data_IF_138957114601
#
_entry.id   IF_138957114601
#
_cell.length_a   1.000
_cell.length_b   1.000
_cell.length_c   1.000
_cell.angle_alpha   90.00
_cell.angle_beta   90.00
_cell.angle_gamma   90.00
#
_symmetry.space_group_name_H-M   'P 1'
#
loop_
_entity.id
_entity.type
_entity.pdbx_description
1 polymer ?
#
# COMPACT_ATOMS: atom_id res chain seq x y z
N UNK A 1 -10.85 12.95 18.99
CA UNK A 1 -10.76 13.31 17.52
C UNK A 1 -11.74 13.37 16.74
N UNK A 2 -12.86 12.10 17.13
CA UNK A 2 -13.85 11.76 16.25
C UNK A 2 -15.05 12.95 16.74
N UNK A 3 -15.09 14.01 17.48
CA UNK A 3 -16.40 14.76 17.87
C UNK A 3 -15.99 15.88 17.46
N UNK A 4 -14.27 16.41 17.15
CA UNK A 4 -14.72 17.45 16.56
C UNK A 4 -15.12 18.03 15.23
N UNK A 5 -15.20 16.47 14.38
CA UNK A 5 -15.54 17.01 13.07
C UNK A 5 -17.26 17.47 13.20
N UNK A 6 -17.89 16.61 14.46
CA UNK A 6 -19.61 17.16 14.35
C UNK A 6 -19.88 18.06 14.99
N UNK A 7 -18.54 18.61 16.15
CA UNK A 7 -18.60 20.05 16.63
C UNK A 7 -18.30 21.03 15.31
N UNK A 8 -17.77 21.36 14.62
CA UNK A 8 -17.32 21.95 13.75
C UNK A 8 -18.70 21.98 12.51
N UNK A 9 -19.20 21.15 12.90
CA UNK A 9 -20.59 20.95 11.54
C UNK A 9 -21.53 21.66 11.97
N UNK A 10 -21.63 21.82 13.68
CA UNK A 10 -22.78 22.55 14.34
C UNK A 10 -23.31 24.19 14.08
N UNK A 11 -21.24 25.31 14.00
CA UNK A 11 -20.97 25.79 13.77
C UNK A 11 -21.70 26.60 12.59
N UNK A 12 -22.11 25.75 11.44
CA UNK A 12 -21.77 26.23 9.89
C UNK A 12 -23.62 26.81 9.83
N UNK A 13 -23.88 27.21 8.62
CA UNK A 13 -25.08 27.75 8.33
C UNK A 13 -25.83 26.50 7.93
N UNK A 14 -27.47 27.08 7.97
CA UNK A 14 -28.56 25.22 7.63
C UNK A 14 -28.28 24.57 6.07
N UNK A 15 -27.69 25.71 5.79
CA UNK A 15 -27.82 25.41 4.12
C UNK A 15 -26.46 24.14 3.90
N UNK A 16 -25.27 25.38 4.09
CA UNK A 16 -23.91 24.43 3.96
C UNK A 16 -23.69 23.35 5.18
N UNK A 17 -24.62 23.28 6.06
CA UNK A 17 -24.23 22.07 6.95
C UNK A 17 -25.08 21.09 6.37
N UNK A 18 -26.15 21.17 5.73
CA UNK A 18 -26.86 20.13 4.64
C UNK A 18 -25.63 19.42 3.69
N UNK A 19 -25.37 20.58 3.18
CA UNK A 19 -24.25 20.42 2.02
C UNK A 19 -23.07 19.20 2.36
N UNK A 20 -22.25 20.25 3.16
CA UNK A 20 -20.86 18.99 3.94
C UNK A 20 -21.45 17.94 4.66
N UNK A 21 -22.25 17.49 5.29
CA UNK A 21 -23.03 16.50 5.89
C UNK A 21 -23.56 15.12 4.27
N UNK A 22 -23.70 15.38 3.25
CA UNK A 22 -23.77 14.83 2.22
C UNK A 22 -22.89 14.74 1.83
N UNK A 23 -21.88 15.69 1.50
CA UNK A 23 -20.60 15.38 0.99
C UNK A 23 -19.80 13.86 1.50
N UNK A 24 -20.02 14.31 3.15
CA UNK A 24 -19.21 13.50 4.14
C UNK A 24 -19.77 11.87 3.60
N UNK A 25 -21.28 11.93 3.61
CA UNK A 25 -22.04 10.92 3.58
C UNK A 25 -21.56 10.18 2.13
N UNK A 26 -21.48 10.59 0.84
CA UNK A 26 -21.26 10.46 -0.50
C UNK A 26 -19.88 10.25 -0.24
N UNK A 27 -18.75 10.58 0.35
CA UNK A 27 -16.87 10.29 0.43
C UNK A 27 -17.43 8.81 1.48
N UNK A 28 -18.06 9.15 2.15
CA UNK A 28 -17.86 7.68 3.35
C UNK A 28 -18.53 6.58 2.45
N UNK A 29 -19.41 6.53 1.43
CA UNK A 29 -20.60 5.40 1.31
C UNK A 29 -19.19 4.90 -0.20
N UNK A 30 -18.50 6.15 -0.65
CA UNK A 30 -17.79 5.73 -1.64
C UNK A 30 -16.29 4.53 -1.31
N UNK A 31 -16.13 5.31 -0.17
CA UNK A 31 -14.77 4.19 0.55
C UNK A 31 -15.49 3.07 0.63
N UNK A 32 -16.96 2.49 1.31
CA UNK A 32 -17.74 1.33 1.47
C UNK A 32 -17.70 0.50 0.64
N UNK A 33 -18.45 1.56 -0.41
CA UNK A 33 -19.02 0.42 -1.78
C UNK A 33 -17.06 -0.09 -2.35
N UNK A 34 -16.30 0.71 -2.84
CA UNK A 34 -14.69 -0.14 -2.95
C UNK A 34 -14.29 -0.89 -2.36
N UNK A 35 -14.18 -0.78 -1.24
CA UNK A 35 -13.74 -1.72 -0.15
C UNK A 35 -14.66 -3.11 0.11
N UNK A 36 -15.93 -3.32 0.10
CA UNK A 36 -16.76 -4.39 -0.07
C UNK A 36 -16.91 -4.86 -1.34
N UNK A 37 -16.76 -4.42 -2.38
CA UNK A 37 -16.63 -4.50 -3.72
C UNK A 37 -15.23 -5.53 -4.25
N UNK A 38 -14.16 -5.18 -3.64
CA UNK A 38 -13.00 -5.14 -3.23
C UNK A 38 -12.85 -6.29 -2.53
N UNK A 39 -13.51 -6.62 -1.85
CA UNK A 39 -13.68 -8.16 -0.54
C UNK A 39 -14.27 -8.81 -1.54
N UNK A 40 -15.16 -8.50 -1.73
CA UNK A 40 -16.06 -9.72 -3.06
C UNK A 40 -15.41 -10.26 -3.98
N UNK A 41 -14.78 -9.58 -4.52
CA UNK A 41 -13.98 -9.80 -6.05
C UNK A 41 -12.80 -10.63 -5.50
N UNK A 42 -12.09 -10.49 -4.49
CA UNK A 42 -10.99 -11.64 -3.55
C UNK A 42 -11.55 -12.91 -3.30
N UNK A 43 -12.99 -13.22 -3.00
CA UNK A 43 -13.62 -14.05 -2.52
C UNK A 43 -13.99 -14.94 -3.85
N UNK A 44 -14.48 -13.83 -4.72
CA UNK A 44 -15.03 -14.58 -6.37
C UNK A 44 -13.97 -15.20 -7.06
N UNK A 45 -12.70 -14.09 -7.04
CA UNK A 45 -11.59 -14.69 -8.09
C UNK A 45 -10.75 -15.33 -7.24
N UNK A 46 -10.37 -15.32 -6.12
CA UNK A 46 -9.04 -15.55 -5.42
C UNK A 46 -9.61 -16.88 -4.83
N UNK A 47 -10.51 -17.28 -4.46
CA UNK A 47 -11.08 -18.46 -3.45
C UNK A 47 -11.93 -19.52 -4.62
N UNK A 48 -13.49 -18.34 -4.97
CA UNK A 48 -14.22 -19.41 -5.42
C UNK A 48 -13.67 -20.01 -6.68
N UNK A 49 -13.11 -18.83 -7.35
CA UNK A 49 -12.99 -19.24 -9.41
C UNK A 49 -11.49 -20.23 -8.41
N UNK A 50 -10.65 -20.00 -7.94
CA UNK A 50 -9.63 -20.40 -8.09
C UNK A 50 -9.58 -21.99 -7.51
N UNK A 51 -10.39 -22.49 -6.21
CA UNK A 51 -10.49 -23.94 -5.82
C UNK A 51 -11.76 -24.17 -5.44
N UNK A 52 -12.89 -23.70 -5.73
CA UNK A 52 -13.89 -24.24 -5.47
C UNK A 52 -14.78 -24.51 -7.04
N UNK A 53 -14.72 -23.22 -7.71
CA UNK A 53 -15.11 -24.15 -8.85
C UNK A 53 -14.51 -23.39 -10.00
N UNK A 54 -13.38 -23.89 -10.74
CA UNK A 54 -12.65 -23.24 -11.74
C UNK A 54 -13.91 -23.38 -12.73
N UNK A 55 -14.74 -23.40 -13.29
CA UNK A 55 -15.68 -23.42 -14.45
C UNK A 55 -16.75 -22.30 -14.47
N UNK A 56 -16.63 -21.99 -13.53
CA UNK A 56 -18.28 -21.05 -13.00
C UNK A 56 -18.25 -20.24 -14.00
N UNK A 57 -19.44 -19.95 -13.88
CA UNK A 57 -19.95 -19.29 -15.43
C UNK A 57 -20.44 -17.69 -14.43
N UNK A 58 -20.51 -16.96 -15.71
CA UNK A 58 -20.16 -15.63 -15.20
C UNK A 58 -21.14 -14.86 -14.23
N UNK A 59 -22.81 -15.96 -13.98
CA UNK A 59 -24.27 -15.44 -13.54
C UNK A 59 -23.73 -16.16 -12.25
N UNK A 60 -22.92 -17.57 -11.88
CA UNK A 60 -22.49 -18.16 -10.37
C UNK A 60 -21.59 -16.97 -9.85
N UNK A 61 -20.47 -16.31 -10.45
CA UNK A 61 -19.69 -15.16 -10.18
C UNK A 61 -20.34 -14.32 -9.75
N UNK A 62 -20.88 -13.64 -10.51
CA UNK A 62 -21.76 -12.47 -9.94
C UNK A 62 -23.17 -12.92 -8.74
N UNK A 63 -23.81 -14.02 -8.41
CA UNK A 63 -24.26 -14.54 -7.41
C UNK A 63 -23.57 -14.80 -6.13
N UNK A 64 -22.01 -15.17 -6.59
CA UNK A 64 -20.89 -15.18 -5.54
C UNK A 64 -21.01 -13.90 -5.01
N UNK A 65 -20.58 -13.06 -5.75
CA UNK A 65 -20.02 -11.58 -5.61
C UNK A 65 -20.99 -10.79 -4.50
N UNK A 66 -22.43 -10.86 -4.62
CA UNK A 66 -23.32 -10.44 -4.12
C UNK A 66 -23.42 -11.20 -2.56
N UNK A 67 -23.13 -12.49 -2.56
CA UNK A 67 -23.63 -12.72 -1.23
C UNK A 67 -22.01 -12.61 -0.31
N UNK A 68 -20.87 -12.63 -0.76
CA UNK A 68 -19.91 -11.98 -0.19
C UNK A 68 -20.13 -10.56 0.33
N UNK A 69 -20.60 -10.37 -0.66
CA UNK A 69 -20.69 -8.53 -0.09
C UNK A 69 -21.66 -8.57 1.03
N UNK A 70 -22.69 -9.56 1.07
CA UNK A 70 -23.82 -9.14 1.88
C UNK A 70 -23.00 -9.90 2.93
N UNK A 71 -22.35 -10.92 3.13
CA UNK A 71 -21.88 -11.30 4.60
C UNK A 71 -20.95 -10.31 4.83
N UNK A 72 -20.09 -9.76 3.92
CA UNK A 72 -18.86 -8.58 4.77
C UNK A 72 -19.79 -7.57 5.22
N UNK A 73 -20.67 -7.11 4.93
CA UNK A 73 -21.53 -5.87 5.24
C UNK A 73 -22.29 -6.38 6.96
N UNK A 74 -23.25 -8.02 6.63
CA UNK A 74 -23.82 -8.44 7.89
C UNK A 74 -22.43 -8.33 9.19
N UNK A 75 -21.42 -9.17 8.83
CA UNK A 75 -19.83 -9.40 9.64
C UNK A 75 -19.53 -7.82 9.81
N UNK A 76 -19.48 -7.03 9.30
CA UNK A 76 -19.07 -5.37 9.80
C UNK A 76 -20.34 -4.63 10.41
N UNK A 77 -21.44 -5.11 10.72
CA UNK A 77 -22.50 -4.67 11.52
C UNK A 77 -22.22 -5.53 12.71
N UNK A 78 -21.70 -6.68 12.33
CA UNK A 78 -22.13 -7.15 14.16
C UNK A 78 -20.83 -7.05 14.62
N UNK A 79 -19.44 -6.78 14.02
CA UNK A 79 -18.64 -6.18 14.60
C UNK A 79 -18.43 -4.70 15.12
N UNK A 80 -19.12 -3.89 14.38
CA UNK A 80 -19.68 -2.67 15.04
C UNK A 80 -20.16 -2.78 16.83
N UNK A 81 -21.06 -3.36 16.86
CA UNK A 81 -21.54 -3.46 18.86
C UNK A 81 -20.29 -4.14 19.33
N UNK A 82 -19.02 -4.75 19.30
CA UNK A 82 -17.85 -4.77 20.08
C UNK A 82 -17.07 -3.82 20.08
N UNK A 83 -16.95 -3.17 18.82
CA UNK A 83 -16.05 -1.96 18.98
C UNK A 83 -16.47 0.00 19.64
N UNK A 84 -16.00 0.30 20.45
CA UNK A 84 -16.45 1.27 21.08
C UNK A 84 -15.26 2.63 20.53
N UNK A 85 -14.33 2.09 20.39
CA UNK A 85 -13.26 3.47 19.96
C UNK A 85 -12.54 2.75 18.56
N UNK A 86 -12.41 3.78 17.53
CA UNK A 86 -12.26 3.39 16.47
C UNK A 86 -10.70 3.78 16.42
N UNK A 87 -10.23 4.72 17.05
CA UNK A 87 -8.31 4.58 17.42
C UNK A 87 -7.95 3.45 17.49
N UNK A 88 -8.40 2.73 18.61
CA UNK A 88 -8.21 1.18 18.59
C UNK A 88 -7.98 0.23 18.05
N UNK A 89 -9.12 0.31 17.01
CA UNK A 89 -9.42 -0.64 15.67
C UNK A 89 -8.24 0.02 14.71
N UNK A 90 -8.37 1.10 14.43
CA UNK A 90 -7.47 1.52 13.38
C UNK A 90 -6.20 1.34 13.93
N UNK A 91 -5.96 1.78 14.68
CA UNK A 91 -4.39 0.98 15.38
C UNK A 91 -4.07 0.04 15.62
N UNK A 92 -5.46 -0.88 16.07
CA UNK A 92 -4.52 -2.39 15.84
C UNK A 92 -4.46 -2.78 13.93
N UNK A 93 -5.51 -2.41 13.21
CA UNK A 93 -5.33 -3.23 11.65
C UNK A 93 -3.88 -2.79 11.41
N UNK A 94 -4.03 -1.37 11.77
CA UNK A 94 -2.70 -0.55 10.56
C UNK A 94 -1.59 -0.53 11.39
N UNK A 95 -1.12 -0.82 12.60
CA UNK A 95 -0.10 -0.93 13.32
C UNK A 95 0.59 -2.21 13.60
N UNK A 96 -0.31 -3.15 13.68
CA UNK A 96 -0.59 -4.66 14.09
C UNK A 96 -0.41 -5.47 12.64
N UNK A 97 -1.46 -5.39 11.82
CA UNK A 97 -1.79 -6.27 10.69
C UNK A 97 -1.14 -5.58 9.66
N UNK A 98 -1.54 -4.69 9.29
CA UNK A 98 -0.51 -3.42 8.08
C UNK A 98 0.85 -3.93 7.90
N UNK A 99 1.73 -3.56 9.34
CA UNK A 99 3.15 -3.68 9.47
C UNK A 99 3.56 -5.22 9.30
N UNK A 100 3.15 -6.30 9.15
CA UNK A 100 3.25 -7.37 9.09
C UNK A 100 3.49 -7.79 7.46
N UNK A 101 3.00 -7.05 6.73
CA UNK A 101 2.95 -6.78 4.84
C UNK A 101 3.86 -6.22 5.06
N UNK A 102 4.39 -5.03 5.01
CA UNK A 102 5.17 -3.48 4.89
C UNK A 102 6.48 -4.62 4.52
N UNK A 103 7.13 -5.15 4.87
CA UNK A 103 8.49 -5.71 4.90
C UNK A 103 8.02 -6.46 3.65
N UNK A 104 7.51 -7.84 3.41
CA UNK A 104 7.74 -8.29 2.49
C UNK A 104 6.80 -7.41 1.02
N UNK A 105 6.24 -6.76 0.99
CA UNK A 105 5.75 -5.55 -0.38
C UNK A 105 7.16 -4.88 -0.39
N UNK A 106 8.02 -4.44 0.54
CA UNK A 106 9.17 -3.70 0.14
C UNK A 106 10.20 -4.21 -0.70
N UNK A 107 10.48 -5.49 0.08
CA UNK A 107 11.72 -6.37 -0.05
C UNK A 107 11.49 -6.81 -1.56
N UNK A 108 10.56 -7.36 -1.96
CA UNK A 108 9.97 -7.96 -3.20
C UNK A 108 11.05 -7.57 -4.62
N UNK A 109 10.88 -5.96 -4.43
CA UNK A 109 11.12 -5.30 -5.62
C UNK A 109 12.84 -5.32 -5.31
N UNK A 110 13.50 -5.65 -4.58
CA UNK A 110 15.29 -5.33 -4.33
C UNK A 110 15.74 -6.39 -3.77
N UNK A 111 15.56 -7.73 -3.68
CA UNK A 111 15.66 -8.85 -3.29
C UNK A 111 15.36 -9.85 -4.58
N UNK A 112 16.72 -10.20 -5.47
CA UNK A 112 16.02 -11.22 -6.43
C UNK A 112 15.86 -12.75 -6.08
N UNK A 113 16.26 -12.77 -4.42
CA UNK A 113 16.52 -14.11 -4.07
C UNK A 113 14.66 -14.47 -3.36
N UNK A 114 13.69 -13.45 -3.41
CA UNK A 114 13.00 -13.51 -2.76
C UNK A 114 11.95 -14.61 -3.07
N UNK A 115 10.91 -14.90 -2.56
CA UNK A 115 10.21 -16.03 -3.20
C UNK A 115 8.63 -16.30 -3.02
N UNK A 116 7.62 -16.66 -3.22
CA UNK A 116 6.04 -16.56 -2.74
C UNK A 116 6.11 -16.83 -1.49
N UNK A 117 7.04 -18.09 -1.10
CA UNK A 117 7.32 -18.61 0.52
C UNK A 117 7.89 -18.09 1.81
N UNK A 118 8.72 -16.89 1.22
CA UNK A 118 9.65 -16.05 2.25
C UNK A 118 8.26 -14.79 1.91
N UNK A 119 7.80 -14.40 1.13
CA UNK A 119 6.74 -13.37 1.19
C UNK A 119 5.39 -13.92 2.19
N UNK A 120 4.89 -15.02 1.92
CA UNK A 120 3.82 -15.49 3.19
C UNK A 120 4.67 -15.82 4.12
N UNK A 121 5.87 -16.57 4.26
CA UNK A 121 5.85 -16.43 5.89
C UNK A 121 6.26 -15.28 6.94
N UNK A 122 6.74 -14.31 5.94
CA UNK A 122 7.62 -12.58 6.56
C UNK A 122 6.03 -12.18 6.93
N UNK A 123 4.86 -12.14 6.22
CA UNK A 123 3.10 -11.56 6.19
C UNK A 123 2.84 -12.31 7.76
N UNK A 124 2.97 -13.39 7.36
CA UNK A 124 2.45 -14.27 8.91
C UNK A 124 2.92 -14.60 9.92
N UNK A 125 4.37 -14.47 10.23
CA UNK A 125 5.08 -14.02 11.54
C UNK A 125 5.06 -12.55 11.72
N UNK A 126 4.60 -11.60 10.93
CA UNK A 126 4.47 -10.35 11.53
C UNK A 126 3.15 -10.15 12.14
N UNK A 127 2.61 -10.50 11.14
CA UNK A 127 1.01 -10.73 12.38
C UNK A 127 0.72 -11.31 13.20
N UNK A 128 1.18 -12.34 13.80
CA UNK A 128 1.07 -13.27 14.57
C UNK A 128 1.82 -12.73 15.76
N UNK A 129 3.21 -12.35 15.37
CA UNK A 129 3.95 -11.36 16.45
C UNK A 129 2.99 -10.11 17.01
N UNK A 130 2.41 -9.31 15.96
CA UNK A 130 1.61 -8.27 16.31
C UNK A 130 0.55 -8.63 17.46
N UNK A 131 -0.39 -10.01 16.75
CA UNK A 131 -1.58 -10.34 17.79
C UNK A 131 -1.10 -10.82 19.08
N UNK A 132 -0.05 -11.53 18.97
CA UNK A 132 0.84 -12.33 20.47
C UNK A 132 1.15 -10.94 21.63
N UNK A 133 1.81 -10.35 20.42
CA UNK A 133 2.36 -8.68 21.43
C UNK A 133 1.44 -8.09 21.96
N UNK A 134 0.41 -7.84 20.99
CA UNK A 134 -0.94 -6.99 21.81
C UNK A 134 -1.42 -7.98 22.78
N UNK A 135 -2.11 -9.66 22.55
CA UNK A 135 -2.17 -9.71 23.97
C UNK A 135 -1.91 -10.47 25.46
N UNK A 136 0.06 -10.18 25.41
CA UNK A 136 0.81 -9.93 26.29
C UNK A 136 1.25 -8.86 27.08
N UNK A 137 1.21 -7.99 25.95
CA UNK A 137 2.09 -6.29 26.13
C UNK A 137 1.10 -5.75 27.17
N UNK A 138 1.95 -5.13 28.42
CA UNK A 138 1.47 -4.42 29.42
C UNK A 138 0.25 -3.49 28.44
N UNK A 139 -0.64 -2.96 29.59
CA UNK A 139 -1.48 -2.07 29.42
C UNK A 139 -0.60 -0.39 29.09
N UNK A 140 -0.74 0.24 27.87
CA UNK A 140 -0.32 1.18 27.71
C UNK A 140 1.19 1.52 27.07
N UNK A 141 1.92 0.11 26.03
CA UNK A 141 2.21 0.49 24.70
C UNK A 141 1.97 0.75 24.37
N UNK A 142 3.32 1.55 23.49
CA UNK A 142 2.99 2.55 22.56
C UNK A 142 3.08 2.13 21.08
N UNK A 143 1.90 2.16 20.18
CA UNK A 143 1.45 1.95 18.87
C UNK A 143 3.16 1.97 18.01
N UNK A 144 3.87 2.78 17.76
CA UNK A 144 4.77 2.52 17.48
C UNK A 144 5.89 1.59 17.99
N UNK A 145 6.10 0.87 19.14
CA UNK A 145 6.73 -0.20 19.52
C UNK A 145 6.38 -1.81 18.89
N UNK A 146 4.51 -1.57 19.01
CA UNK A 146 4.02 -2.73 18.15
C UNK A 146 4.25 -2.62 16.52
N UNK A 147 4.53 -1.84 16.01
CA UNK A 147 5.27 -1.81 14.55
C UNK A 147 6.65 -2.11 14.37
N UNK A 148 7.20 -1.70 15.33
CA UNK A 148 8.94 -2.10 15.44
C UNK A 148 8.86 -3.64 15.68
N UNK A 149 7.99 -4.31 16.51
CA UNK A 149 7.76 -5.81 16.73
C UNK A 149 7.30 -6.56 15.77
N UNK A 150 6.34 -6.42 15.26
CA UNK A 150 5.72 -6.80 13.97
C UNK A 150 6.45 -6.72 12.80
N UNK A 151 7.33 -5.27 12.35
CA UNK A 151 7.83 -5.18 10.94
C UNK A 151 9.18 -5.99 11.61
N UNK A 152 9.91 -6.21 12.69
CA UNK A 152 11.02 -7.17 12.79
C UNK A 152 11.14 -8.67 12.28
N UNK A 153 9.60 -9.22 13.44
CA UNK A 153 9.43 -10.14 13.20
C UNK A 153 9.29 -11.26 11.53
N UNK A 154 8.41 -9.94 10.90
CA UNK A 154 8.16 -10.14 9.41
C UNK A 154 9.54 -9.93 8.93
N UNK A 155 10.37 -8.78 9.03
CA UNK A 155 11.79 -9.40 8.57
C UNK A 155 12.47 -10.61 8.34
N UNK A 156 12.41 -10.87 9.80
CA UNK A 156 13.03 -12.49 10.47
C UNK A 156 12.20 -13.47 9.24
N UNK A 157 10.91 -13.36 9.02
CA UNK A 157 10.32 -14.43 8.94
C UNK A 157 10.54 -14.38 6.95
N UNK A 158 10.54 -13.32 6.75
CA UNK A 158 10.45 -13.14 5.19
C UNK A 158 12.26 -13.36 4.52
N UNK A 159 13.10 -13.13 5.64
CA UNK A 159 14.34 -13.98 5.65
C UNK A 159 14.74 -15.15 5.40
N UNK A 160 14.01 -15.55 6.65
CA UNK A 160 14.44 -16.95 7.01
C UNK A 160 13.65 -18.08 5.71
N UNK A 161 12.15 -17.97 5.34
CA UNK A 161 11.36 -18.13 4.80
C UNK A 161 11.68 -17.70 3.55
N UNK A 162 12.58 -16.64 2.54
CA UNK A 162 13.01 -16.89 1.49
C UNK A 162 14.37 -17.91 1.35
N UNK A 163 15.01 -18.28 2.50
CA UNK A 163 16.18 -18.73 2.43
C UNK A 163 15.94 -20.59 2.70
N UNK A 164 15.27 -20.92 3.44
CA UNK A 164 15.06 -22.14 4.15
C UNK A 164 13.93 -22.67 2.45
N UNK A 165 13.46 -21.83 1.58
CA UNK A 165 12.82 -22.48 0.84
C UNK A 165 12.95 -22.85 -0.35
N UNK A 166 12.67 -23.20 -1.97
CA UNK A 166 13.21 -23.19 -3.09
C UNK A 166 13.03 -21.72 -3.70
N UNK A 167 14.54 -21.32 -4.72
CA UNK A 167 14.32 -20.31 -5.42
C UNK A 167 13.22 -20.51 -6.06
N UNK A 168 12.60 -19.15 -6.71
CA UNK A 168 11.76 -19.15 -7.54
C UNK A 168 12.41 -19.22 -9.22
N UNK A 169 11.76 -19.65 -9.82
CA UNK A 169 12.35 -20.38 -11.73
C UNK A 169 13.31 -19.39 -12.23
N UNK A 170 14.51 -19.57 -12.26
CA UNK A 170 15.11 -18.38 -12.90
C UNK A 170 14.87 -18.01 -13.93
N UNK A 171 14.08 -18.57 -14.90
CA UNK A 171 13.37 -18.07 -16.14
C UNK A 171 12.48 -16.67 -15.86
N UNK A 172 11.42 -16.93 -15.46
CA UNK A 172 10.48 -16.24 -14.85
C UNK A 172 11.26 -14.57 -14.05
N UNK A 173 12.00 -15.26 -13.07
CA UNK A 173 12.89 -13.86 -12.60
C UNK A 173 13.92 -12.85 -13.92
N UNK A 174 14.67 -13.53 -14.95
CA UNK A 174 15.11 -13.37 -16.04
C UNK A 174 13.91 -12.19 -16.83
N UNK A 175 12.93 -13.02 -17.08
CA UNK A 175 11.56 -12.36 -17.86
C UNK A 175 11.23 -10.79 -17.22
N UNK A 176 11.24 -11.01 -15.81
CA UNK A 176 10.41 -10.25 -14.40
C UNK A 176 11.72 -8.90 -14.49
N UNK A 177 12.92 -9.44 -14.61
CA UNK A 177 14.17 -7.80 -14.40
C UNK A 177 14.23 -7.37 -16.03
N UNK A 178 14.24 -8.29 -17.61
CA UNK A 178 14.12 -7.87 -18.75
C UNK A 178 12.60 -6.90 -18.71
N UNK A 179 11.77 -6.93 -18.25
CA UNK A 179 10.31 -5.80 -18.21
C UNK A 179 10.42 -4.34 -17.18
N UNK A 180 10.83 -4.88 -16.02
CA UNK A 180 10.65 -4.21 -14.61
C UNK A 180 11.98 -3.42 -14.67
N UNK A 181 12.85 -3.84 -14.75
CA UNK A 181 14.84 -3.60 -14.48
C UNK A 181 15.19 -2.93 -13.21
N UNK A 182 14.45 -3.55 -11.87
CA UNK A 182 14.77 -3.04 -10.38
C UNK A 182 16.22 -3.15 -10.23
N UNK A 183 16.25 -1.66 -9.31
CA UNK A 183 17.62 -1.57 -8.76
C UNK A 183 17.54 -2.67 -7.22
N UNK A 184 19.04 -2.87 -6.78
CA UNK A 184 19.32 -3.74 -5.61
C UNK A 184 19.93 -5.21 -6.26
N UNK A 185 19.17 -6.11 -5.56
CA UNK A 185 20.11 -7.29 -5.78
C UNK A 185 19.79 -7.97 -7.03
N UNK A 186 19.45 -7.48 -8.20
CA UNK A 186 19.32 -7.80 -9.38
C UNK A 186 20.40 -8.07 -10.40
N UNK A 187 22.03 -8.17 -9.99
CA UNK A 187 22.77 -7.95 -10.62
C UNK A 187 23.79 -8.95 -11.92
N UNK A 188 23.21 -10.50 -10.96
CA UNK A 188 23.11 -11.57 -11.45
C UNK A 188 22.33 -11.64 -13.06
N UNK A 189 20.96 -11.38 -13.11
CA UNK A 189 20.43 -10.99 -14.13
C UNK A 189 20.75 -10.14 -15.07
N UNK A 190 21.37 -8.80 -14.78
CA UNK A 190 21.90 -7.60 -15.77
C UNK A 190 23.38 -8.16 -16.22
N UNK A 191 24.15 -8.63 -15.39
CA UNK A 191 25.13 -9.23 -16.37
C UNK A 191 24.73 -10.72 -17.29
N UNK A 192 23.54 -10.81 -17.65
CA UNK A 192 23.08 -11.47 -18.71
C UNK A 192 22.69 -10.69 -20.11
N UNK A 193 22.51 -8.95 -20.07
CA UNK A 193 22.11 -8.41 -20.89
C UNK A 193 23.48 -8.16 -21.68
N UNK A 194 23.64 -7.32 -22.87
CA UNK A 194 24.69 -6.54 -23.72
C UNK A 194 25.02 -5.10 -22.62
N UNK A 195 26.21 -5.02 -23.25
CA UNK A 195 26.71 -4.07 -22.34
C UNK A 195 26.20 -2.76 -22.56
N UNK A 196 25.73 -2.47 -24.03
CA UNK A 196 24.55 -1.20 -24.30
C UNK A 196 23.41 -1.50 -22.98
N UNK A 197 22.41 -2.38 -23.11
CA UNK A 197 21.41 -2.38 -22.11
C UNK A 197 22.49 -2.01 -20.96
N UNK A 198 23.08 -2.98 -20.28
CA UNK A 198 23.25 -2.42 -18.97
C UNK A 198 23.62 -0.90 -18.38
N UNK A 199 24.63 -0.21 -19.49
CA UNK A 199 24.98 0.64 -19.09
C UNK A 199 23.26 1.99 -19.50
N UNK A 200 22.69 1.89 -20.02
CA UNK A 200 21.55 2.37 -20.42
C UNK A 200 20.40 1.81 -19.10
N UNK A 201 20.40 0.75 -18.75
CA UNK A 201 19.87 0.25 -17.28
C UNK A 201 20.48 0.96 -16.33
N UNK A 202 21.84 1.16 -15.91
CA UNK A 202 22.50 2.17 -15.31
C UNK A 202 21.96 3.73 -15.10
N UNK A 203 21.95 4.24 -16.34
CA UNK A 203 21.46 5.81 -16.21
C UNK A 203 20.15 5.70 -15.76
N UNK A 204 19.43 4.79 -16.38
CA UNK A 204 17.50 4.83 -15.62
C UNK A 204 17.79 4.95 -14.52
N UNK A 205 17.89 3.70 -13.74
CA UNK A 205 18.06 3.21 -12.38
C UNK A 205 19.03 4.66 -11.09
N UNK A 206 19.93 5.38 -11.92
CA UNK A 206 20.51 6.15 -11.28
C UNK A 206 19.31 7.54 -11.20
N UNK A 207 18.88 7.71 -12.33
CA UNK A 207 17.98 8.72 -12.86
C UNK A 207 16.62 8.46 -11.62
N UNK A 208 15.90 7.45 -11.34
CA UNK A 208 14.77 7.07 -10.42
C UNK A 208 15.40 7.18 -9.30
N UNK A 209 16.37 6.67 -8.63
CA UNK A 209 16.97 6.79 -7.80
C UNK A 209 17.12 8.45 -6.88
N UNK A 210 17.92 9.38 -8.02
CA UNK A 210 17.78 10.69 -7.64
C UNK A 210 16.32 11.39 -7.87
N UNK A 211 15.45 10.80 -8.72
CA UNK A 211 14.14 11.52 -8.83
C UNK A 211 13.02 11.04 -7.38
N UNK A 212 13.55 10.14 -6.67
CA UNK A 212 12.79 9.42 -5.03
C UNK A 212 13.23 10.94 -4.22
N UNK A 213 14.41 11.47 -4.38
CA UNK A 213 14.93 12.63 -3.65
C UNK A 213 14.05 13.71 -3.40
N UNK A 214 13.48 13.87 -5.04
CA UNK A 214 12.65 15.24 -5.21
C UNK A 214 11.32 14.62 -5.02
N UNK A 215 10.81 13.08 -5.52
CA UNK A 215 9.43 13.07 -5.50
C UNK A 215 8.80 12.88 -3.81
N UNK A 216 9.48 12.36 -2.90
CA UNK A 216 8.98 11.97 -1.40
C UNK A 216 8.50 13.69 -1.07
N UNK A 217 10.01 14.53 -1.17
CA UNK A 217 9.26 15.74 -0.49
C UNK A 217 8.10 16.46 -1.38
N UNK A 218 8.24 16.14 -2.27
CA UNK A 218 6.87 16.69 -3.14
C UNK A 218 5.64 16.14 -2.81
N UNK A 219 5.43 14.76 -2.31
CA UNK A 219 4.17 13.97 -2.09
C UNK A 219 3.78 15.22 -0.28
N UNK A 220 5.16 14.51 0.68
CA UNK A 220 4.97 15.56 2.11
C UNK A 220 4.83 16.94 1.60
N UNK A 221 5.03 18.06 0.64
CA UNK A 221 5.00 19.13 0.58
C UNK A 221 3.19 19.42 -0.02
N UNK A 222 3.17 18.82 -1.35
CA UNK A 222 1.26 18.35 -1.45
C UNK A 222 0.25 17.68 0.15
N UNK A 223 0.63 17.08 0.46
CA UNK A 223 -0.26 16.65 1.42
C UNK A 223 -0.37 17.77 2.28
N UNK A 224 0.71 18.47 2.90
CA UNK A 224 1.09 19.82 3.83
C UNK A 224 0.30 20.83 2.93
N UNK A 225 0.65 21.31 1.65
CA UNK A 225 -0.23 22.17 1.06
C UNK A 225 -1.73 21.93 0.82
N UNK A 226 -2.07 20.87 0.43
CA UNK A 226 -3.77 20.62 1.00
C UNK A 226 -4.31 21.24 2.45
N UNK A 227 -3.42 20.91 3.33
CA UNK A 227 -3.63 20.88 4.64
C UNK A 227 -3.83 22.47 5.35
N UNK A 228 -2.66 22.95 4.15
CA UNK A 228 -2.43 24.41 4.76
C UNK A 228 -3.53 25.45 4.03
N UNK A 229 -3.97 25.08 3.09
CA UNK A 229 -5.15 25.41 2.86
C UNK A 229 -6.53 25.55 2.87
N UNK A 230 -6.95 24.40 3.72
CA UNK A 230 -7.79 24.16 4.94
C UNK A 230 -7.82 24.57 6.29
N UNK A 231 -6.44 24.88 6.70
CA UNK A 231 -6.28 25.82 8.01
C UNK A 231 -6.36 27.18 7.78
N UNK A 232 -6.29 27.50 6.80
CA UNK A 232 -6.07 29.25 5.82
C UNK A 232 -4.77 29.92 6.73
N UNK A 233 -4.03 28.78 6.70
CA UNK A 233 -2.50 29.39 6.92
C UNK A 233 -1.49 30.17 5.55
N UNK A 234 -2.09 30.66 5.07
CA UNK A 234 -1.94 31.38 3.63
C UNK A 234 -0.01 31.38 3.39
N UNK A 235 0.30 32.00 4.33
CA UNK A 235 2.03 31.70 4.24
C UNK A 235 2.47 30.49 4.08
N UNK A 236 2.02 29.49 4.43
CA UNK A 236 2.33 28.14 4.09
C UNK A 236 1.74 27.63 2.78
N UNK A 237 0.79 28.09 2.67
CA UNK A 237 -0.15 27.73 1.25
C UNK A 237 1.11 28.10 0.44
N UNK A 238 1.43 29.57 0.28
CA UNK A 238 2.37 30.49 -0.86
C UNK A 238 3.44 29.05 -0.87
N UNK A 239 4.62 29.42 0.64
CA UNK A 239 5.80 28.51 0.22
C UNK A 239 5.33 27.29 -0.06
N UNK A 240 4.37 26.42 0.32
CA UNK A 240 4.61 24.72 -0.13
C UNK A 240 4.06 24.69 -1.76
N UNK A 241 3.60 25.62 -2.23
CA UNK A 241 2.88 26.10 -3.42
C UNK A 241 4.19 26.05 -4.46
N UNK A 242 4.99 27.25 -3.87
CA UNK A 242 6.30 27.40 -4.58
C UNK A 242 7.42 26.18 -4.50
N UNK A 243 7.53 25.48 -3.47
CA UNK A 243 8.11 24.07 -3.24
C UNK A 243 8.06 23.27 -4.37
N UNK A 244 6.16 22.93 -4.10
CA UNK A 244 5.52 21.83 -4.97
C UNK A 244 6.17 22.46 -6.51
N UNK A 245 6.03 23.19 -7.03
CA UNK A 245 6.28 23.86 -8.45
C UNK A 245 7.36 23.55 -8.89
N UNK A 246 8.59 24.04 -7.80
CA UNK A 246 9.81 23.51 -8.45
C UNK A 246 10.39 22.06 -8.56
N UNK A 247 9.65 21.55 -6.87
CA UNK A 247 9.98 20.10 -7.57
C UNK A 247 9.08 19.13 -8.75
N UNK A 248 7.87 19.73 -9.02
CA UNK A 248 7.21 18.79 -9.95
C UNK A 248 7.99 19.39 -11.59
N UNK A 249 8.67 20.65 -11.96
CA UNK A 249 9.59 21.49 -12.59
C UNK A 249 10.77 20.20 -12.76
N UNK A 250 10.92 19.84 -11.41
CA UNK A 250 12.40 18.84 -11.01
C UNK A 250 12.34 17.73 -11.69
N UNK A 251 11.15 16.90 -11.19
CA UNK A 251 10.38 15.87 -11.25
C UNK A 251 10.18 16.12 -13.36
N UNK A 252 9.47 16.51 -13.90
CA UNK A 252 9.47 16.81 -15.09
C UNK A 252 10.59 16.08 -16.25
N UNK A 253 11.77 17.30 -15.99
CA UNK A 253 12.98 17.09 -16.55
C UNK A 253 13.70 16.00 -16.67
N UNK A 254 13.52 15.50 -15.38
CA UNK A 254 14.36 14.59 -14.14
C UNK A 254 14.18 13.14 -15.10
N UNK A 255 12.50 13.04 -14.92
CA UNK A 255 12.20 11.54 -14.35
C UNK A 255 10.93 11.78 -15.72
N UNK A 256 10.03 12.56 -15.71
CA UNK A 256 8.75 11.96 -16.56
C UNK A 256 9.30 12.36 -18.19
N UNK A 257 9.99 12.90 -18.57
CA UNK A 257 10.41 12.78 -20.03
C UNK A 257 11.11 11.85 -20.84
N UNK A 258 11.36 10.54 -19.45
CA UNK A 258 12.70 9.90 -20.02
C UNK A 258 12.32 8.54 -19.72
N UNK A 259 10.58 8.69 -19.41
CA UNK A 259 9.78 7.53 -19.53
C UNK A 259 9.64 6.48 -20.07
N UNK A 260 10.15 5.40 -20.37
CA UNK A 260 9.71 4.46 -21.37
C UNK A 260 10.55 4.22 -22.75
N UNK A 261 11.51 5.77 -22.68
CA UNK A 261 11.95 5.91 -24.08
C UNK A 261 13.59 5.35 -24.05
N UNK A 262 14.43 5.57 -22.97
CA UNK A 262 15.45 5.32 -22.85
C UNK A 262 16.00 4.04 -23.23
N UNK A 263 15.01 2.25 -22.69
CA UNK A 263 15.73 1.12 -22.76
C UNK A 263 14.56 0.57 -23.39
N UNK A 264 15.09 -0.01 -24.09
CA UNK A 264 14.02 -1.42 -24.72
C UNK A 264 14.70 -2.80 -25.12
N UNK A 265 14.08 -3.40 -24.28
CA UNK A 265 14.76 -5.55 -24.34
C UNK A 265 13.76 -6.05 -24.88
N UNK A 266 13.69 -6.29 -26.36
CA UNK A 266 13.00 -7.22 -26.84
C UNK A 266 13.07 -8.74 -26.04
N UNK A 267 11.55 -9.08 -25.62
CA UNK A 267 11.39 -10.60 -24.94
C UNK A 267 12.31 -11.45 -25.13
#
# INVERSE_FOLDING_TARGET
PELVLPTVINTIPIGMKGFLIAGLMAAGMSTFDSTVNAGAAYWVKDIYQLYINKKANRKQLMMQSYLASILIVVIGLGLMLVFKNINEVWGWITMSIGSGMLIPMLLRWYWSRMNGYGFAIGTVSGMVAAIIFKAVAPAGVTEYTMFMVASSASLIGTILGTLLNSPTDEKVLAKFYKITRPFGSWGRFKKQLTAQQQVGIDAENRRDILSTIMAVPWQIAFFLFMLSLVFKTWGNVVILGLIMAVLTVGLYFNWFRHLSTEVKIEE
#
